data_IF_537566967813
#
_entry.id   IF_537566967813
#
_cell.length_a   1.000
_cell.length_b   1.000
_cell.length_c   1.000
_cell.angle_alpha   90.00
_cell.angle_beta   90.00
_cell.angle_gamma   90.00
#
_symmetry.space_group_name_H-M   'P 1'
#
loop_
_entity.id
_entity.type
_entity.pdbx_description
1 polymer ?
#
# COMPACT_ATOMS: atom_id res chain seq x y z
N UNK A 1 9.32 -8.68 9.86
CA UNK A 1 8.63 -9.43 10.73
C UNK A 1 7.71 -8.64 11.25
N UNK A 2 8.36 -7.96 12.55
CA UNK A 2 7.77 -6.98 13.49
C UNK A 2 7.00 -6.01 12.93
N UNK A 3 6.98 -5.35 12.08
CA UNK A 3 6.29 -4.54 11.09
C UNK A 3 4.96 -5.19 10.52
N UNK A 4 5.11 -5.94 9.88
CA UNK A 4 3.96 -6.90 9.02
C UNK A 4 3.02 -7.58 10.78
N UNK A 5 3.58 -7.72 11.72
CA UNK A 5 3.08 -8.67 12.76
C UNK A 5 2.14 -7.30 13.72
N UNK A 6 2.53 -6.13 13.93
CA UNK A 6 2.09 -5.24 14.43
C UNK A 6 0.91 -4.43 13.75
N UNK A 7 0.92 -4.67 12.55
CA UNK A 7 -0.09 -3.39 11.54
C UNK A 7 -1.11 -4.71 11.12
N UNK A 8 -0.82 -5.93 10.60
CA UNK A 8 -1.71 -6.38 10.05
C UNK A 8 -2.90 -6.93 10.88
N UNK A 9 -2.50 -7.34 11.90
CA UNK A 9 -4.09 -7.97 12.68
C UNK A 9 -4.89 -6.30 13.08
N UNK A 10 -4.25 -5.57 13.63
CA UNK A 10 -4.78 -4.35 14.15
C UNK A 10 -5.71 -3.74 12.30
N UNK A 11 -4.69 -3.56 11.57
CA UNK A 11 -5.72 -2.77 10.09
C UNK A 11 -7.10 -4.03 9.87
N UNK A 12 -6.96 -5.65 10.11
CA UNK A 12 -7.98 -6.39 9.68
C UNK A 12 -8.48 -6.50 10.45
N UNK A 13 -9.02 -6.04 11.83
CA UNK A 13 -9.56 -6.18 12.85
C UNK A 13 -10.13 -4.64 12.44
N UNK A 14 -9.90 -3.34 12.38
CA UNK A 14 -10.86 -2.35 12.20
C UNK A 14 -11.29 -2.39 10.94
N UNK A 15 -11.17 -3.14 9.88
CA UNK A 15 -11.84 -3.00 8.51
C UNK A 15 -13.25 -3.52 8.92
N UNK A 16 -13.35 -4.53 9.75
CA UNK A 16 -14.32 -5.25 10.13
C UNK A 16 -14.52 -6.34 9.16
N UNK A 17 -13.89 -6.53 7.71
CA UNK A 17 -14.61 -7.31 6.71
C UNK A 17 -14.26 -8.81 6.78
N UNK A 18 -15.20 -9.84 5.86
CA UNK A 18 -14.58 -11.08 6.05
C UNK A 18 -14.31 -11.26 4.77
N UNK A 19 -12.88 -12.29 4.49
CA UNK A 19 -12.70 -12.49 3.33
C UNK A 19 -11.23 -11.24 2.97
N UNK A 20 -10.84 -10.37 3.37
CA UNK A 20 -9.80 -9.38 2.80
C UNK A 20 -9.04 -10.37 2.47
N UNK A 21 -8.62 -9.79 1.52
CA UNK A 21 -6.65 -10.41 0.58
C UNK A 21 -5.75 -9.57 0.71
N UNK A 22 -4.76 -9.82 1.21
CA UNK A 22 -2.92 -9.46 1.12
C UNK A 22 -2.55 -9.72 0.06
N UNK A 23 -2.37 -7.72 -0.97
CA UNK A 23 -1.21 -8.00 -1.80
C UNK A 23 -0.22 -6.92 -0.97
N UNK A 24 1.07 -8.01 -1.96
CA UNK A 24 2.27 -6.98 -1.50
C UNK A 24 2.80 -7.35 -2.81
N UNK A 25 3.75 -6.48 -3.12
CA UNK A 25 5.12 -6.37 -4.46
C UNK A 25 5.47 -7.85 -4.87
N UNK A 26 5.71 -8.11 -5.59
CA UNK A 26 6.89 -9.67 -5.93
C UNK A 26 8.09 -9.64 -5.64
N UNK A 27 8.82 -8.27 -4.92
CA UNK A 27 9.78 -8.28 -5.07
C UNK A 27 10.54 -9.00 -4.33
N UNK A 28 11.97 -9.38 -4.59
CA UNK A 28 12.64 -10.52 -3.97
C UNK A 28 12.86 -10.23 -2.15
N UNK A 29 13.32 -8.59 -1.59
CA UNK A 29 12.74 -8.59 -0.72
C UNK A 29 12.12 -9.08 -0.12
N UNK A 30 10.58 -9.35 -0.41
CA UNK A 30 9.64 -9.21 1.00
C UNK A 30 8.89 -11.01 0.27
N UNK A 31 9.88 -11.89 -0.30
CA UNK A 31 9.31 -13.43 -0.44
C UNK A 31 10.14 -13.90 0.58
N UNK A 32 10.57 -13.81 1.78
CA UNK A 32 11.44 -14.34 2.43
C UNK A 32 9.92 -15.95 2.88
N UNK A 33 10.86 -16.94 3.16
CA UNK A 33 9.76 -18.07 3.40
C UNK A 33 8.90 -17.66 4.90
N UNK A 34 9.62 -16.72 5.82
CA UNK A 34 9.57 -16.49 7.16
C UNK A 34 8.22 -15.96 6.88
N UNK A 35 8.08 -14.48 5.85
CA UNK A 35 6.91 -14.07 6.08
C UNK A 35 5.45 -14.99 5.17
N UNK A 36 6.21 -15.63 4.36
CA UNK A 36 4.94 -17.03 3.98
C UNK A 36 4.11 -17.66 5.07
N UNK A 37 5.44 -17.85 5.70
CA UNK A 37 4.73 -18.81 6.85
C UNK A 37 4.32 -18.01 7.94
N UNK A 38 4.53 -16.84 8.02
CA UNK A 38 3.83 -16.19 9.06
C UNK A 38 2.02 -15.83 8.64
N UNK A 39 1.80 -15.18 7.11
CA UNK A 39 0.70 -14.86 6.72
C UNK A 39 -0.62 -15.94 6.49
N UNK A 40 0.63 -17.72 5.89
CA UNK A 40 -0.30 -18.92 6.14
C UNK A 40 -0.50 -18.99 7.68
N UNK A 41 0.09 -18.92 8.67
CA UNK A 41 -0.13 -18.88 10.08
C UNK A 41 -1.46 -18.03 10.59
N UNK A 42 -1.82 -17.19 10.03
CA UNK A 42 -2.58 -16.18 10.21
C UNK A 42 -3.92 -16.43 9.06
N UNK A 43 -4.09 -17.59 8.82
CA UNK A 43 -4.82 -18.16 7.25
C UNK A 43 -5.86 -15.99 6.69
N UNK A 44 -4.09 -15.75 6.53
CA UNK A 44 -4.43 -14.66 5.08
C UNK A 44 -4.32 -14.81 4.06
N UNK A 45 -5.34 -15.29 3.03
CA UNK A 45 -5.37 -15.21 1.43
C UNK A 45 -4.27 -14.24 0.85
N UNK A 46 -3.58 -14.25 -0.02
CA UNK A 46 -2.25 -13.37 -0.58
C UNK A 46 -2.70 -13.16 -1.97
N UNK A 47 -3.35 -12.27 -2.48
CA UNK A 47 -3.40 -11.56 -3.70
C UNK A 47 -2.15 -11.62 -4.77
N UNK A 48 -1.65 -12.48 -5.94
CA UNK A 48 -0.44 -12.22 -6.42
C UNK A 48 -0.73 -11.05 -7.61
N UNK A 49 0.25 -10.05 -7.20
CA UNK A 49 0.66 -9.10 -7.89
C UNK A 49 0.78 -9.79 -9.27
N UNK A 50 0.73 -9.23 -10.41
CA UNK A 50 1.07 -9.46 -12.02
C UNK A 50 2.41 -8.75 -11.98
N UNK A 51 3.45 -9.89 -12.26
CA UNK A 51 4.46 -9.67 -12.14
C UNK A 51 5.60 -8.47 -13.37
N UNK A 52 4.97 -8.14 -14.06
CA UNK A 52 5.06 -7.34 -15.08
C UNK A 52 4.60 -6.13 -15.13
N UNK A 53 3.79 -5.76 -14.68
CA UNK A 53 3.02 -4.29 -14.94
C UNK A 53 2.63 -3.14 -13.11
N UNK A 54 4.28 -2.79 -13.09
CA UNK A 54 3.86 -1.58 -11.78
C UNK A 54 3.07 -0.85 -11.96
N UNK A 55 2.12 -0.62 -13.11
CA UNK A 55 0.99 0.07 -13.32
C UNK A 55 -0.25 -0.45 -12.69
N UNK A 56 -0.39 -1.67 -12.11
CA UNK A 56 -1.21 -2.84 -11.57
C UNK A 56 -1.06 -2.72 -10.44
N UNK A 57 -0.02 -1.64 -9.76
CA UNK A 57 0.20 -1.56 -8.13
C UNK A 57 -0.38 -0.83 -7.57
N UNK A 58 -1.44 -0.92 -7.09
CA UNK A 58 -2.09 0.18 -6.42
C UNK A 58 -1.41 1.13 -5.53
N UNK A 59 -0.27 0.30 -4.97
CA UNK A 59 0.53 1.11 -4.02
C UNK A 59 1.26 1.85 -4.70
N UNK A 60 2.03 1.62 -5.73
CA UNK A 60 3.00 2.32 -6.57
C UNK A 60 2.08 3.51 -7.02
N UNK A 61 0.87 3.41 -7.56
CA UNK A 61 0.06 4.66 -7.83
C UNK A 61 -0.43 5.85 -6.70
N UNK A 62 -0.57 5.36 -5.94
CA UNK A 62 -1.14 6.04 -4.53
C UNK A 62 0.61 6.85 -4.11
N UNK A 63 1.64 5.99 -4.35
CA UNK A 63 3.12 6.74 -4.00
C UNK A 63 3.16 7.79 -5.33
N UNK A 64 3.29 7.40 -6.72
CA UNK A 64 2.73 8.52 -7.68
C UNK A 64 1.92 9.80 -7.28
N UNK A 65 0.64 9.41 -6.82
CA UNK A 65 0.02 10.72 -6.74
C UNK A 65 0.53 11.68 -5.14
N UNK A 66 0.45 10.80 -4.15
CA UNK A 66 1.34 11.42 -2.91
C UNK A 66 2.46 12.21 -3.27
N UNK A 67 3.36 11.95 -3.80
CA UNK A 67 4.68 12.48 -4.56
C UNK A 67 4.52 13.68 -5.29
N UNK A 68 3.33 13.28 -6.60
CA UNK A 68 3.17 14.24 -7.22
C UNK A 68 2.47 15.68 -5.94
N UNK A 69 1.38 15.58 -5.35
CA UNK A 69 0.92 15.79 -4.22
C UNK A 69 2.04 16.92 -3.32
N UNK A 70 3.29 16.47 -2.72
CA UNK A 70 4.10 17.00 -1.89
C UNK A 70 5.34 17.26 -2.88
N UNK A 71 5.18 16.97 -4.12
CA UNK A 71 5.94 18.37 -4.76
C UNK A 71 5.52 19.36 -5.57
N UNK A 72 4.24 19.49 -5.22
CA UNK A 72 3.35 20.68 -6.33
C UNK A 72 3.78 22.05 -5.71
N UNK A 73 4.18 23.16 -6.33
CA UNK A 73 4.11 24.03 -6.13
C UNK A 73 5.52 24.45 -6.00
N UNK A 74 6.90 23.11 -6.45
CA UNK A 74 8.07 23.48 -6.40
C UNK A 74 8.72 22.45 -5.30
N UNK A 75 8.48 21.80 -4.52
CA UNK A 75 8.65 20.73 -4.04
C UNK A 75 9.95 20.62 -2.99
N UNK A 76 10.13 21.78 -2.01
CA UNK A 76 11.68 22.81 -1.40
C UNK A 76 10.83 22.58 0.00
N UNK A 77 11.78 21.99 1.10
CA UNK A 77 11.05 21.52 2.31
C UNK A 77 12.73 21.68 2.94
N UNK A 78 12.94 22.59 3.56
CA UNK A 78 14.06 23.31 4.33
C UNK A 78 14.00 22.07 5.98
N UNK A 79 13.38 21.32 6.35
CA UNK A 79 13.50 20.38 7.32
C UNK A 79 12.78 19.00 7.42
N UNK A 80 13.28 18.19 7.96
CA UNK A 80 12.69 16.31 7.79
C UNK A 80 11.79 16.84 8.48
N UNK A 81 10.98 17.48 9.18
CA UNK A 81 9.68 17.84 9.77
C UNK A 81 8.71 18.22 8.86
N UNK A 82 9.29 19.50 7.80
CA UNK A 82 8.14 20.28 6.94
C UNK A 82 7.93 19.09 5.64
N UNK A 83 9.00 18.26 5.27
CA UNK A 83 8.58 17.36 4.30
C UNK A 83 7.58 15.99 5.11
N UNK A 84 7.77 15.71 6.26
CA UNK A 84 6.83 14.82 7.26
C UNK A 84 5.65 14.91 7.15
N UNK A 85 5.25 16.63 7.59
CA UNK A 85 4.12 17.24 7.41
C UNK A 85 3.39 16.63 6.05
N UNK A 86 4.08 17.74 4.94
CA UNK A 86 3.78 17.50 3.81
C UNK A 86 3.05 16.04 3.25
N UNK A 87 4.14 14.70 3.32
CA UNK A 87 3.47 13.81 3.46
C UNK A 87 1.94 13.32 4.21
N UNK A 88 2.24 13.57 5.53
CA UNK A 88 1.11 13.50 6.34
C UNK A 88 -0.03 14.23 5.38
N UNK A 89 -0.15 15.45 5.14
CA UNK A 89 -1.11 16.06 4.54
C UNK A 89 -1.57 15.33 2.97
N UNK A 90 -0.83 15.05 2.43
CA UNK A 90 -0.92 14.44 1.11
C UNK A 90 -1.59 12.85 1.48
N UNK A 91 -1.27 12.33 2.08
CA UNK A 91 -2.10 10.85 2.83
C UNK A 91 -3.54 11.53 3.48
N UNK A 92 -3.83 11.90 4.54
CA UNK A 92 -4.82 12.60 4.74
C UNK A 92 -5.77 12.89 3.49
N UNK A 93 -5.58 14.00 2.86
CA UNK A 93 -6.18 14.39 1.55
C UNK A 93 -6.30 13.26 0.04
N UNK A 94 -6.26 12.28 0.39
CA UNK A 94 -6.36 11.05 -0.78
C UNK A 94 -7.74 10.97 -0.52
N UNK A 95 -8.37 10.80 -1.36
CA UNK A 95 -10.06 10.74 -1.57
C UNK A 95 -10.65 9.08 -1.65
N UNK A 96 -10.95 8.79 -1.00
CA UNK A 96 -11.71 7.23 -1.02
C UNK A 96 -12.01 7.17 -2.46
N UNK A 97 -12.52 7.60 -3.24
CA UNK A 97 -12.78 7.73 -4.68
C UNK A 97 -11.46 7.15 -5.22
N UNK A 98 -10.73 7.94 -5.28
CA UNK A 98 -9.56 7.45 -5.75
C UNK A 98 -8.87 6.00 -5.47
N UNK A 99 -9.19 5.75 -4.16
CA UNK A 99 -8.71 4.32 -3.82
C UNK A 99 -9.33 3.99 -4.29
N UNK A 100 -10.45 3.51 -4.95
CA UNK A 100 -11.56 2.36 -5.07
C UNK A 100 -11.64 2.50 -6.70
N UNK A 101 -11.15 4.16 -7.43
CA UNK A 101 -10.26 3.93 -8.97
C UNK A 101 -9.36 3.13 -9.36
N UNK A 102 -8.39 3.07 -8.31
CA UNK A 102 -7.64 2.36 -8.30
C UNK A 102 -7.47 0.60 -8.35
N UNK A 103 -8.01 0.44 -7.02
CA UNK A 103 -8.17 -0.85 -7.00
C UNK A 103 -9.33 -1.93 -8.04
N UNK A 104 -10.30 -0.98 -8.69
CA UNK A 104 -11.38 -1.44 -10.00
C UNK A 104 -10.36 -1.10 -11.15
N UNK A 105 -9.37 -0.77 -11.55
CA UNK A 105 -8.43 -1.03 -12.40
C UNK A 105 -7.84 -2.46 -12.21
N UNK A 106 -7.27 -2.70 -11.41
CA UNK A 106 -6.41 -3.53 -10.69
C UNK A 106 -7.71 -4.83 -11.66
N UNK A 107 -8.43 -5.19 -11.14
CA UNK A 107 -10.18 -5.82 -11.63
C UNK A 107 -10.00 -5.82 -12.87
N UNK A 108 -10.10 -5.29 -13.19
CA UNK A 108 -10.30 -4.83 -15.10
C UNK A 108 -8.53 -5.37 -15.71
N UNK A 109 -7.59 -5.84 -14.92
CA UNK A 109 -6.37 -6.00 -15.66
C UNK A 109 -6.09 -7.67 -15.73
N UNK A 110 -6.66 -8.38 -14.46
CA UNK A 110 -6.62 -9.67 -14.26
C UNK A 110 -7.74 -10.36 -15.10
#
# INVERSE_FOLDING_TARGET
>A
MKTLENNLTVFSENIGRRNWEYQYDNSLIHTSNATKNYLNSKNVTVLKCPRISPDLNPVENVWDIMSRKVNENGGQFYSVNALKTAIESAQYNLEPETLQTLIMSMERSV
#
